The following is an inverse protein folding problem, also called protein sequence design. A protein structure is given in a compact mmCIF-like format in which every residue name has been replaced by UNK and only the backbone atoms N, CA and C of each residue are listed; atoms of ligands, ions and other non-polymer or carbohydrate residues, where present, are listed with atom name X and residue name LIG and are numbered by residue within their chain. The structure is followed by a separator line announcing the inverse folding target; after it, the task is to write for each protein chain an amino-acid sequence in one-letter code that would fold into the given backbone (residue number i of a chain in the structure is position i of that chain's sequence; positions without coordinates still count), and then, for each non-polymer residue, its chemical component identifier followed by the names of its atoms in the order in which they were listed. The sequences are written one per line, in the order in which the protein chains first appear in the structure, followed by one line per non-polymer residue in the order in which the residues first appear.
data_IF_144004515026
#
_entry.id   IF_144004515026
#
_cell.length_a   1.000
_cell.length_b   1.000
_cell.length_c   1.000
_cell.angle_alpha   90.00
_cell.angle_beta   90.00
_cell.angle_gamma   90.00
#
_symmetry.space_group_name_H-M   'P 1'
#
loop_
_entity.id
_entity.type
_entity.pdbx_description
1 polymer ?
#
# COMPACT_ATOMS: atom_id res chain seq x y z
N UNK A 1 0.01 28.58 -17.73
CA UNK A 1 -0.72 28.66 -16.34
C UNK A 1 0.09 27.80 -15.57
N UNK A 2 -0.03 28.56 -13.98
CA UNK A 2 0.27 27.81 -13.18
C UNK A 2 -0.44 27.52 -11.97
N UNK A 3 -0.14 26.32 -11.67
CA UNK A 3 -0.27 25.74 -9.92
C UNK A 3 -2.23 25.15 -10.19
N UNK A 4 -1.91 24.19 -10.20
CA UNK A 4 -2.52 23.20 -9.60
C UNK A 4 -2.23 21.28 -9.58
N UNK A 5 -0.99 21.21 -8.65
CA UNK A 5 -1.03 20.25 -8.09
C UNK A 5 -0.57 20.94 -6.40
N UNK A 6 -2.17 20.67 -5.67
CA UNK A 6 -1.73 20.77 -4.26
C UNK A 6 -1.67 20.06 -3.64
N UNK A 7 -0.57 19.40 -3.18
CA UNK A 7 -0.10 17.97 -2.77
C UNK A 7 -0.71 17.51 -2.10
N UNK A 8 -1.57 16.00 -2.12
CA UNK A 8 -2.46 15.26 -1.57
C UNK A 8 -2.22 14.36 -0.84
N UNK A 9 -1.19 15.29 0.69
CA UNK A 9 -0.80 15.21 1.17
C UNK A 9 -1.83 15.62 2.45
N UNK A 10 -2.19 14.92 3.33
CA UNK A 10 -3.35 15.28 4.46
C UNK A 10 -2.62 16.41 5.47
N UNK A 11 -3.10 17.41 6.20
CA UNK A 11 -2.53 17.35 7.10
C UNK A 11 -2.51 16.67 8.37
N UNK A 12 -1.35 16.56 8.76
CA UNK A 12 -0.96 15.58 10.25
C UNK A 12 -1.89 16.28 11.34
N UNK A 13 -2.44 15.70 11.72
CA UNK A 13 -3.86 15.74 12.97
C UNK A 13 -3.15 15.71 14.38
N UNK A 14 -3.83 16.33 15.41
CA UNK A 14 -3.84 16.34 16.74
C UNK A 14 -4.14 14.87 17.16
N UNK A 15 -4.58 13.88 16.56
CA UNK A 15 -4.87 12.64 16.98
C UNK A 15 -3.55 11.26 16.75
N UNK A 16 -2.61 11.72 15.54
CA UNK A 16 -2.06 11.12 15.20
C UNK A 16 -0.01 10.86 16.57
N UNK A 17 -0.19 11.91 17.17
CA UNK A 17 0.61 12.18 18.15
C UNK A 17 0.25 11.31 19.26
N UNK A 18 -1.30 11.15 19.84
CA UNK A 18 -1.80 9.71 20.81
C UNK A 18 -1.27 8.80 20.18
N UNK A 19 -1.66 8.44 19.25
CA UNK A 19 -1.35 6.85 18.47
C UNK A 19 0.05 6.48 18.94
N UNK A 20 1.17 7.52 18.58
CA UNK A 20 2.49 7.23 18.30
C UNK A 20 3.11 7.19 19.81
N UNK A 21 2.24 7.91 20.65
CA UNK A 21 2.98 7.74 22.08
C UNK A 21 2.11 6.75 22.76
N UNK A 22 0.81 5.94 22.03
CA UNK A 22 0.30 4.30 22.75
C UNK A 22 1.48 3.32 22.15
N UNK A 23 1.96 3.41 20.90
CA UNK A 23 2.82 2.90 20.14
C UNK A 23 3.92 2.20 21.25
N UNK A 24 4.38 3.39 21.29
CA UNK A 24 5.82 3.79 21.64
C UNK A 24 5.50 3.26 23.21
N UNK A 25 4.60 3.33 24.03
CA UNK A 25 4.55 2.73 25.12
C UNK A 25 4.46 1.61 25.39
N UNK A 26 3.68 0.89 24.16
CA UNK A 26 3.37 -0.81 23.66
C UNK A 26 4.58 -1.52 23.72
N UNK A 27 5.35 -0.62 22.82
CA UNK A 27 7.18 -1.32 22.98
C UNK A 27 7.81 -1.06 23.89
N UNK A 28 7.72 0.24 25.02
CA UNK A 28 8.46 -0.04 26.23
C UNK A 28 7.80 -1.25 26.72
N UNK A 29 6.74 -1.40 26.96
CA UNK A 29 6.57 -2.69 27.86
C UNK A 29 6.79 -3.94 27.47
N UNK A 30 7.13 -4.30 26.25
CA UNK A 30 7.11 -5.55 25.84
C UNK A 30 8.80 -5.64 25.53
N UNK A 31 9.77 -4.65 25.79
CA UNK A 31 10.81 -4.69 25.81
C UNK A 31 11.04 -4.28 27.42
N UNK A 32 10.24 -4.55 28.35
CA UNK A 32 10.50 -4.94 29.89
C UNK A 32 10.14 -6.64 30.18
N UNK A 33 9.39 -6.73 29.48
CA UNK A 33 9.00 -8.16 29.24
C UNK A 33 10.08 -9.01 28.94
N UNK A 34 11.28 -8.50 28.25
CA UNK A 34 12.05 -9.05 27.95
C UNK A 34 13.36 -9.23 29.05
N UNK A 35 13.39 -8.52 30.05
CA UNK A 35 13.90 -8.40 31.46
C UNK A 35 14.40 -9.69 31.57
N UNK A 36 12.79 -10.22 32.44
CA UNK A 36 12.86 -11.33 33.29
C UNK A 36 13.51 -12.34 32.37
N UNK A 37 13.14 -13.30 30.94
CA UNK A 37 13.48 -14.31 30.13
C UNK A 37 14.84 -13.65 30.22
N UNK A 38 15.73 -12.99 30.37
CA UNK A 38 17.17 -12.43 29.91
C UNK A 38 18.06 -12.61 30.99
N UNK A 39 17.32 -12.17 32.56
CA UNK A 39 17.86 -12.43 33.74
C UNK A 39 17.95 -14.05 33.56
N UNK A 40 16.48 -14.55 33.44
CA UNK A 40 16.94 -16.12 33.71
C UNK A 40 17.56 -17.12 32.97
N UNK A 41 17.11 -16.58 31.35
CA UNK A 41 18.62 -17.36 31.07
C UNK A 41 19.81 -16.86 31.11
N UNK A 42 20.09 -16.10 31.69
CA UNK A 42 21.23 -15.64 32.18
C UNK A 42 21.77 -16.48 33.52
N UNK A 43 20.97 -17.11 34.49
CA UNK A 43 20.99 -18.17 35.65
C UNK A 43 20.66 -19.29 35.17
N UNK A 44 20.18 -19.42 33.96
CA UNK A 44 20.03 -21.31 33.76
C UNK A 44 21.35 -21.86 33.40
N UNK A 45 22.06 -22.94 33.75
CA UNK A 45 22.65 -23.69 33.10
C UNK A 45 23.15 -23.93 31.35
N UNK A 46 24.51 -23.97 30.68
CA UNK A 46 24.28 -25.27 29.57
C UNK A 46 23.10 -25.83 29.26
N UNK A 47 22.04 -25.43 28.19
CA UNK A 47 21.57 -26.90 27.54
C UNK A 47 22.25 -27.59 26.34
N UNK A 48 22.61 -28.54 26.59
CA UNK A 48 23.30 -29.74 25.86
C UNK A 48 22.85 -31.13 26.29
N UNK A 49 23.55 -31.53 24.94
CA UNK A 49 22.82 -33.29 24.95
C UNK A 49 22.94 -33.80 26.35
N UNK A 50 23.81 -33.36 27.63
CA UNK A 50 23.75 -34.42 28.41
C UNK A 50 23.28 -33.34 30.06
N UNK A 51 22.16 -32.36 29.67
CA UNK A 51 21.71 -31.66 30.59
C UNK A 51 20.74 -32.06 31.45
N UNK A 52 20.21 -32.19 32.63
CA UNK A 52 18.95 -32.72 33.06
C UNK A 52 17.82 -32.83 32.51
N UNK A 53 16.81 -33.06 32.70
CA UNK A 53 15.57 -32.98 31.46
C UNK A 53 14.68 -31.73 32.57
N UNK A 54 14.80 -31.52 33.83
CA UNK A 54 14.59 -30.63 34.17
C UNK A 54 15.17 -29.12 34.04
N UNK A 55 16.40 -29.19 33.42
CA UNK A 55 16.81 -27.95 32.94
C UNK A 55 16.11 -27.51 31.51
N UNK A 56 15.77 -28.53 31.02
CA UNK A 56 15.11 -28.30 29.55
C UNK A 56 14.00 -28.02 29.52
N UNK A 57 12.97 -28.42 30.76
CA UNK A 57 11.96 -28.11 31.09
C UNK A 57 12.03 -26.92 31.41
N UNK A 58 12.31 -26.35 32.96
CA UNK A 58 12.74 -25.00 32.93
C UNK A 58 12.60 -23.89 31.57
N UNK A 59 13.93 -23.99 30.94
CA UNK A 59 13.53 -23.00 29.84
C UNK A 59 12.81 -23.44 28.87
N UNK A 60 12.01 -24.52 28.39
CA UNK A 60 11.04 -24.55 27.60
C UNK A 60 10.23 -23.53 28.50
N UNK A 61 9.89 -23.76 29.37
CA UNK A 61 9.00 -23.08 30.35
C UNK A 61 8.74 -21.44 30.60
N UNK A 62 9.91 -21.01 30.68
CA UNK A 62 10.57 -19.78 30.36
C UNK A 62 9.97 -19.63 29.19
N UNK A 63 10.34 -19.72 27.48
CA UNK A 63 9.97 -19.42 26.56
C UNK A 63 8.78 -19.58 26.21
N UNK A 64 7.94 -20.42 27.16
CA UNK A 64 6.34 -20.47 26.90
C UNK A 64 6.01 -19.37 27.21
N UNK A 65 6.26 -18.76 28.68
CA UNK A 65 5.00 -17.73 29.37
C UNK A 65 6.24 -17.09 28.77
N UNK A 66 6.96 -16.25 28.04
CA UNK A 66 7.83 -15.67 27.71
C UNK A 66 6.81 -14.96 26.37
N UNK A 67 6.79 -15.89 25.09
CA UNK A 67 6.13 -15.94 23.77
C UNK A 67 4.65 -15.64 24.30
N UNK A 68 3.65 -16.37 24.97
CA UNK A 68 2.56 -15.83 25.51
C UNK A 68 2.26 -14.15 26.01
N UNK A 69 3.19 -13.63 26.67
CA UNK A 69 3.18 -12.07 26.86
C UNK A 69 3.77 -11.22 25.46
N UNK A 70 4.33 -11.77 25.31
CA UNK A 70 4.89 -11.41 24.06
C UNK A 70 3.65 -11.07 22.90
N UNK A 71 3.05 -11.96 22.90
CA UNK A 71 2.01 -12.74 21.73
C UNK A 71 1.28 -11.32 21.98
N UNK A 72 0.38 -11.71 22.93
CA UNK A 72 -0.59 -10.24 24.02
C UNK A 72 -0.26 -8.65 23.68
N UNK A 73 1.60 -8.46 23.30
CA UNK A 73 1.74 -6.97 23.56
C UNK A 73 2.49 -6.88 21.82
N UNK A 74 2.11 -7.88 20.97
CA UNK A 74 2.55 -7.65 19.49
C UNK A 74 1.00 -7.07 19.07
N UNK A 75 0.01 -8.70 19.63
CA UNK A 75 -0.96 -7.97 19.37
C UNK A 75 -1.50 -6.21 19.48
N UNK A 76 -1.50 -5.87 20.98
CA UNK A 76 -1.60 -4.52 21.11
C UNK A 76 -0.76 -3.73 20.48
N UNK A 77 0.16 -3.66 19.83
CA UNK A 77 0.84 -2.98 18.97
C UNK A 77 0.37 -2.77 17.83
N UNK A 78 -0.29 -3.97 16.89
CA UNK A 78 -0.86 -4.45 15.98
C UNK A 78 -2.34 -3.77 15.73
N UNK A 79 -2.98 -3.95 16.58
CA UNK A 79 -4.36 -3.52 17.26
C UNK A 79 -4.10 -1.88 17.12
N UNK A 80 -3.38 -1.11 17.72
CA UNK A 80 -2.99 0.21 17.53
C UNK A 80 -2.44 0.79 16.02
N UNK A 81 -1.95 0.15 15.04
CA UNK A 81 -1.62 0.20 14.12
C UNK A 81 -2.90 0.20 12.66
N UNK A 82 -3.45 -0.99 13.79
CA UNK A 82 -4.65 -1.30 12.55
C UNK A 82 -5.88 0.00 12.56
N UNK A 83 -5.74 0.50 13.83
CA UNK A 83 -6.64 1.65 14.60
C UNK A 83 -6.05 2.75 13.72
N UNK A 84 -4.62 3.23 13.09
CA UNK A 84 -4.39 4.03 12.52
C UNK A 84 -4.79 4.20 10.85
N UNK A 85 -4.48 2.88 10.61
CA UNK A 85 -4.15 2.59 9.31
C UNK A 85 -5.63 2.36 8.89
N UNK A 86 -6.93 2.07 9.58
CA UNK A 86 -7.96 2.39 9.19
C UNK A 86 -8.44 3.73 8.85
N UNK A 87 -7.84 4.58 9.75
CA UNK A 87 -8.04 6.10 9.49
C UNK A 87 -8.34 6.46 8.31
N UNK A 88 -6.42 5.88 7.53
CA UNK A 88 -6.14 6.11 6.43
C UNK A 88 -6.67 5.38 4.97
N UNK A 89 -7.04 4.29 5.56
CA UNK A 89 -8.35 3.28 4.30
C UNK A 89 -9.48 4.17 4.19
N UNK A 90 -9.99 4.58 5.46
CA UNK A 90 -11.43 5.47 5.41
C UNK A 90 -10.77 6.72 4.08
N UNK A 91 -10.09 7.72 4.36
CA UNK A 91 -9.90 8.66 3.34
C UNK A 91 -9.77 8.76 2.16
N UNK A 92 -8.48 7.36 2.18
CA UNK A 92 -8.55 6.65 0.19
C UNK A 92 -9.64 6.46 -0.27
N UNK A 93 -10.53 5.77 0.55
CA UNK A 93 -12.38 5.36 -0.20
C UNK A 93 -12.85 6.58 -0.32
N UNK A 94 -12.71 7.44 0.86
CA UNK A 94 -13.31 9.59 0.66
C UNK A 94 -13.13 9.82 -0.68
N UNK A 95 -11.69 9.57 -1.05
CA UNK A 95 -10.90 10.36 -2.60
C UNK A 95 -11.28 9.70 -3.27
N UNK A 96 -11.60 8.36 -3.42
CA UNK A 96 -12.24 7.65 -5.04
C UNK A 96 -14.09 8.07 -4.60
N UNK A 97 -14.31 8.12 -3.86
CA UNK A 97 -15.85 8.46 -3.84
C UNK A 97 -15.90 10.09 -3.90
N UNK A 98 -15.32 10.80 -3.76
CA UNK A 98 -15.33 12.51 -3.98
C UNK A 98 -15.14 13.04 -5.38
N UNK A 99 -14.67 12.28 -6.12
CA UNK A 99 -14.21 11.82 -7.27
C UNK A 99 -14.61 10.74 -8.30
N UNK A 100 -15.95 10.58 -7.68
CA UNK A 100 -16.51 9.30 -8.43
C UNK A 100 -17.36 9.88 -10.26
N UNK A 101 -17.63 11.40 -9.93
CA UNK A 101 -17.87 12.12 -11.37
C UNK A 101 -17.13 12.14 -12.40
N UNK A 102 -15.55 12.24 -11.89
CA UNK A 102 -14.78 12.09 -12.73
C UNK A 102 -14.21 11.12 -13.24
N UNK A 103 -14.15 10.17 -12.00
CA UNK A 103 -13.61 8.31 -12.63
C UNK A 103 -14.68 8.14 -13.46
N UNK A 104 -16.46 8.17 -13.37
CA UNK A 104 -17.29 7.76 -14.28
C UNK A 104 -16.91 8.17 -15.74
N UNK A 105 -16.82 9.86 -15.54
CA UNK A 105 -16.56 10.71 -17.02
C UNK A 105 -15.33 10.05 -17.93
N UNK A 106 -14.49 9.85 -17.16
CA UNK A 106 -13.19 9.52 -18.00
C UNK A 106 -13.00 7.44 -17.85
N UNK A 107 -13.91 6.96 -17.20
CA UNK A 107 -13.82 5.46 -17.48
C UNK A 107 -12.78 4.53 -16.67
N UNK A 108 -12.35 5.48 -15.53
CA UNK A 108 -11.66 5.11 -14.80
C UNK A 108 -12.12 3.67 -13.97
N UNK A 109 -11.56 2.91 -13.74
CA UNK A 109 -12.14 1.53 -12.94
C UNK A 109 -11.43 1.41 -11.71
N UNK A 110 -11.76 1.76 -10.47
CA UNK A 110 -11.82 1.72 -9.50
C UNK A 110 -11.62 0.54 -8.88
N UNK A 111 -12.67 -0.58 -9.34
CA UNK A 111 -12.77 -1.43 -8.62
C UNK A 111 -11.41 -1.92 -8.12
N UNK A 112 -10.20 -2.32 -9.14
CA UNK A 112 -9.14 -2.83 -8.40
C UNK A 112 -8.22 -2.34 -7.32
N UNK A 113 -8.03 -0.37 -7.43
CA UNK A 113 -8.20 -0.17 -6.34
C UNK A 113 -8.87 -0.21 -5.03
N UNK A 114 -9.65 -0.22 -5.16
CA UNK A 114 -10.61 -0.21 -3.75
C UNK A 114 -10.13 -1.51 -3.06
N UNK A 115 -9.89 -2.63 -3.98
CA UNK A 115 -9.66 -3.91 -3.44
C UNK A 115 -8.39 -3.90 -2.90
N UNK A 116 -7.55 -2.92 -3.47
CA UNK A 116 -6.25 -2.81 -2.58
C UNK A 116 -6.14 -2.33 -1.48
N UNK A 117 -7.00 -1.28 -1.42
CA UNK A 117 -7.11 -0.24 -0.14
C UNK A 117 -7.92 -1.29 0.99
N UNK A 118 -8.93 -2.38 0.86
CA UNK A 118 -9.10 -2.75 1.70
C UNK A 118 -8.27 -4.03 1.90
N UNK A 119 -7.01 -4.37 1.24
CA UNK A 119 -5.94 -5.09 2.00
C UNK A 119 -5.12 -4.75 2.92
N UNK A 120 -4.78 -3.22 3.05
CA UNK A 120 -3.98 -2.36 3.81
C UNK A 120 -3.76 -3.04 5.38
N UNK A 121 -5.61 -3.05 5.95
CA UNK A 121 -5.35 -3.82 7.64
C UNK A 121 -4.77 -5.28 7.49
N UNK A 122 -5.77 -6.09 6.63
CA UNK A 122 -5.02 -7.42 6.26
C UNK A 122 -3.81 -7.55 6.38
N UNK A 123 -2.71 -7.04 5.82
CA UNK A 123 -1.72 -7.69 5.47
C UNK A 123 -0.71 -6.74 7.21
N UNK A 124 -1.17 -6.18 7.82
CA UNK A 124 -1.00 -5.52 9.11
C UNK A 124 -0.88 -6.47 10.14
N UNK A 125 -1.90 -7.11 10.45
CA UNK A 125 -2.26 -8.07 10.69
C UNK A 125 -1.70 -9.52 11.22
N UNK A 126 -0.98 -9.85 12.45
CA UNK A 126 -0.58 -10.63 12.53
C UNK A 126 1.31 -10.45 12.14
N UNK A 127 1.45 -9.48 11.38
CA UNK A 127 2.86 -9.43 10.94
C UNK A 127 3.77 -9.50 12.27
N UNK A 128 3.74 -8.22 13.24
CA UNK A 128 4.72 -8.11 14.24
C UNK A 128 4.67 -9.81 15.07
N UNK A 129 3.53 -9.96 15.40
CA UNK A 129 3.36 -11.21 15.88
C UNK A 129 4.34 -12.42 15.54
N UNK A 130 3.78 -13.17 14.23
CA UNK A 130 4.03 -13.88 13.63
C UNK A 130 5.60 -14.06 13.50
N UNK A 131 6.54 -12.73 13.16
CA UNK A 131 7.60 -12.65 13.39
C UNK A 131 8.50 -12.45 14.28
N UNK A 132 8.12 -11.98 15.31
CA UNK A 132 8.68 -11.77 16.56
C UNK A 132 8.42 -13.30 17.34
N UNK A 133 7.17 -14.23 16.80
CA UNK A 133 7.46 -16.02 17.13
C UNK A 133 8.18 -16.42 16.88
N UNK A 134 8.60 -16.31 14.91
CA UNK A 134 9.28 -17.12 14.44
C UNK A 134 10.86 -16.73 14.94
N UNK A 135 11.42 -15.72 15.24
CA UNK A 135 12.56 -15.09 15.63
C UNK A 135 12.95 -15.81 17.30
N UNK A 136 11.96 -15.77 18.06
CA UNK A 136 11.60 -15.88 19.49
C UNK A 136 11.63 -17.86 19.53
N UNK A 137 12.46 -18.79 19.41
CA UNK A 137 12.13 -20.28 19.30
C UNK A 137 13.57 -20.73 19.38
N UNK A 138 12.92 -21.93 20.09
CA UNK A 138 14.48 -22.73 20.14
C UNK A 138 15.29 -23.39 18.50
N UNK A 139 14.00 -23.45 17.83
CA UNK A 139 14.58 -23.69 16.32
C UNK A 139 15.41 -22.52 15.53
N UNK A 140 15.30 -21.57 16.44
CA UNK A 140 16.31 -20.50 15.40
C UNK A 140 17.49 -20.64 15.86
N UNK A 141 18.81 -20.53 15.40
CA UNK A 141 19.97 -20.85 15.55
C UNK A 141 20.78 -20.00 16.47
N UNK A 142 20.33 -18.73 16.00
CA UNK A 142 20.59 -17.78 16.74
C UNK A 142 20.41 -17.78 18.39
N UNK A 143 18.97 -17.85 18.36
CA UNK A 143 18.13 -17.83 19.97
C UNK A 143 19.15 -19.40 20.59
N UNK A 144 18.94 -20.69 19.97
CA UNK A 144 19.73 -21.45 20.28
C UNK A 144 21.17 -21.72 21.02
N UNK A 145 21.44 -20.65 20.20
CA UNK A 145 23.34 -20.30 20.04
C UNK A 145 23.32 -19.38 21.70
N UNK A 146 22.43 -18.85 21.80
CA UNK A 146 22.44 -17.90 23.36
C UNK A 146 21.95 -18.83 25.00
N UNK A 147 20.66 -19.21 23.97
CA UNK A 147 20.71 -20.72 25.39
C UNK A 147 21.92 -21.29 25.45
N UNK A 148 22.60 -21.50 24.58
CA UNK A 148 23.53 -22.41 25.06
C UNK A 148 24.56 -21.97 25.73
N UNK A 149 25.24 -20.48 25.69
CA UNK A 149 26.21 -20.05 26.29
C UNK A 149 26.07 -20.20 27.90
N UNK A 150 27.46 -20.29 28.41
CA UNK A 150 27.50 -20.35 29.78
C UNK A 150 27.13 -19.12 30.67
N UNK A 151 26.93 -19.85 31.41
CA UNK A 151 25.79 -18.41 32.98
C UNK A 151 26.32 -17.68 32.86
N UNK A 152 25.75 -16.25 32.96
CA UNK A 152 26.46 -15.34 33.26
C UNK A 152 26.15 -14.32 32.43
N UNK A 153 26.51 -12.46 33.08
CA UNK A 153 26.18 -11.37 32.42
C UNK A 153 26.42 -11.16 31.18
N UNK A 154 27.38 -12.01 30.15
CA UNK A 154 27.58 -12.13 29.23
C UNK A 154 25.94 -12.79 28.46
N UNK A 155 25.74 -14.21 28.84
CA UNK A 155 24.38 -14.87 28.36
C UNK A 155 23.16 -14.01 28.65
N UNK A 156 23.32 -13.09 29.37
CA UNK A 156 21.84 -12.28 30.16
C UNK A 156 22.00 -10.80 28.93
N UNK A 157 22.99 -10.80 28.24
CA UNK A 157 23.01 -9.26 27.53
C UNK A 157 22.85 -9.68 25.85
N UNK A 158 23.78 -11.02 25.31
CA UNK A 158 23.17 -11.21 24.20
C UNK A 158 21.90 -11.81 24.29
N UNK A 159 20.93 -12.53 25.06
CA UNK A 159 19.74 -12.58 25.00
C UNK A 159 18.89 -11.35 25.03
N UNK A 160 19.38 -10.40 25.69
CA UNK A 160 18.33 -9.30 25.86
C UNK A 160 18.48 -8.54 24.51
N UNK A 161 20.05 -8.40 23.62
CA UNK A 161 20.33 -7.83 22.78
C UNK A 161 18.92 -8.46 20.70
N UNK A 162 19.32 -9.72 21.24
CA UNK A 162 18.55 -10.84 20.32
C UNK A 162 16.99 -10.41 20.26
N UNK A 163 16.78 -10.00 21.76
CA UNK A 163 15.34 -9.97 21.86
C UNK A 163 14.93 -8.77 21.33
N UNK A 164 15.59 -7.58 21.25
CA UNK A 164 15.32 -5.87 21.07
C UNK A 164 15.41 -6.16 19.36
N UNK A 165 16.19 -6.53 18.73
CA UNK A 165 16.86 -7.33 17.38
C UNK A 165 15.42 -7.66 17.06
N UNK A 166 15.03 -8.84 17.50
CA UNK A 166 13.61 -9.11 16.93
C UNK A 166 12.38 -8.44 16.75
N UNK A 167 12.41 -7.53 18.06
CA UNK A 167 10.96 -6.45 17.62
C UNK A 167 11.40 -5.68 16.76
N UNK A 168 12.51 -5.06 16.26
CA UNK A 168 13.03 -4.26 15.63
C UNK A 168 13.02 -4.67 14.14
N UNK A 169 13.13 -5.95 13.91
CA UNK A 169 13.22 -6.45 12.76
C UNK A 169 11.76 -6.87 12.18
N UNK A 170 10.70 -7.11 13.50
CA UNK A 170 9.19 -7.37 13.10
C UNK A 170 8.53 -5.95 12.64
N UNK A 171 8.92 -5.13 13.58
CA UNK A 171 8.34 -3.38 13.27
C UNK A 171 9.04 -2.89 11.55
N UNK A 172 10.16 -3.47 11.29
CA UNK A 172 10.46 -3.36 9.88
C UNK A 172 10.21 -4.14 8.83
N UNK A 173 9.80 -5.24 9.05
CA UNK A 173 8.66 -6.06 7.95
C UNK A 173 7.54 -5.38 8.26
N UNK A 174 6.64 -5.17 9.15
CA UNK A 174 5.68 -4.51 9.07
C UNK A 174 5.71 -2.89 8.08
N UNK A 175 6.63 -2.04 8.75
CA UNK A 175 6.50 -0.87 7.95
C UNK A 175 6.78 -1.45 6.38
N UNK A 176 7.62 -2.51 5.86
CA UNK A 176 7.98 -2.90 4.50
C UNK A 176 6.22 -2.78 4.13
N UNK A 177 6.23 -4.40 4.65
CA UNK A 177 4.33 -4.51 4.08
C UNK A 177 3.52 -3.18 3.64
N UNK A 178 3.44 -2.76 4.86
CA UNK A 178 2.71 -1.18 4.27
C UNK A 178 2.77 -0.62 3.18
N UNK A 179 4.55 -0.11 2.96
CA UNK A 179 5.05 0.45 1.98
C UNK A 179 4.37 -0.42 0.46
N UNK A 180 4.52 -1.55 0.69
CA UNK A 180 4.18 -2.37 -0.75
C UNK A 180 3.23 -2.00 -1.04
N UNK A 181 2.03 -2.38 -0.16
CA UNK A 181 0.67 -2.02 -0.40
C UNK A 181 0.45 -0.89 -1.04
N UNK A 182 1.28 0.47 -0.54
CA UNK A 182 0.64 1.77 -0.97
C UNK A 182 1.66 1.84 -2.75
N UNK A 183 2.70 1.46 -2.45
CA UNK A 183 3.07 1.18 -3.67
C UNK A 183 1.94 0.19 -4.84
N UNK A 184 1.33 -0.68 -4.48
CA UNK A 184 0.32 -1.42 -5.11
C UNK A 184 -0.91 -0.68 -5.58
N UNK A 185 -1.30 0.11 -4.53
CA UNK A 185 -2.10 0.77 -4.74
C UNK A 185 -1.80 2.22 -5.77
N UNK A 186 -0.60 3.02 -5.76
CA UNK A 186 0.20 3.86 -6.30
C UNK A 186 0.00 3.60 -7.97
N UNK A 187 0.47 2.20 -8.28
CA UNK A 187 0.87 1.46 -9.81
C UNK A 187 -0.69 1.14 -10.08
N UNK A 188 -2.07 0.64 -9.59
CA UNK A 188 -3.07 0.35 -10.15
C UNK A 188 -3.89 1.59 -10.02
N UNK A 189 -3.77 2.99 -9.36
CA UNK A 189 -4.12 3.71 -9.44
C UNK A 189 -3.63 4.51 -11.24
N UNK A 190 -2.22 5.13 -10.98
CA UNK A 190 -1.37 5.02 -12.41
C UNK A 190 -1.59 4.32 -13.42
N UNK A 191 -2.01 3.38 -13.49
CA UNK A 191 -2.34 2.22 -14.75
C UNK A 191 -3.63 2.67 -15.63
N UNK A 192 -4.68 2.73 -14.22
CA UNK A 192 -6.28 3.45 -14.83
C UNK A 192 -6.45 4.76 -15.35
N UNK A 193 -5.33 6.01 -14.64
CA UNK A 193 -5.32 7.20 -15.17
C UNK A 193 -4.33 7.12 -16.59
N UNK A 194 -3.57 6.55 -16.65
CA UNK A 194 -2.80 6.23 -18.04
C UNK A 194 -3.48 5.59 -19.40
N UNK A 195 -4.22 4.52 -18.61
CA UNK A 195 -5.23 3.84 -19.73
C UNK A 195 -6.52 4.93 -19.62
N UNK A 196 -7.04 5.54 -19.42
CA UNK A 196 -7.79 7.06 -19.52
C UNK A 196 -7.38 7.64 -20.40
N UNK A 197 -6.35 8.14 -19.93
CA UNK A 197 -5.58 9.31 -20.98
C UNK A 197 -5.38 8.85 -22.46
N UNK A 198 -4.82 7.43 -22.78
CA UNK A 198 -4.56 7.10 -23.96
C UNK A 198 -6.24 6.52 -24.43
N UNK A 199 -7.21 6.49 -24.24
CA UNK A 199 -8.94 6.29 -24.69
C UNK A 199 -9.39 7.51 -24.76
N UNK A 200 -8.99 8.67 -24.17
CA UNK A 200 -9.76 10.27 -24.54
C UNK A 200 -8.53 10.38 -25.67
N UNK A 201 -7.24 10.30 -26.01
CA UNK A 201 -6.52 10.25 -26.93
C UNK A 201 -6.69 9.56 -28.22
N UNK A 202 -7.33 8.53 -28.50
CA UNK A 202 -7.93 8.07 -29.57
C UNK A 202 -9.25 8.42 -29.57
N UNK A 203 -10.03 8.83 -28.49
CA UNK A 203 -11.34 9.40 -29.45
C UNK A 203 -11.41 10.88 -29.89
N UNK A 204 -10.21 11.22 -29.36
CA UNK A 204 -9.90 13.10 -29.98
C UNK A 204 -9.71 12.95 -31.68
N UNK A 205 -8.45 11.94 -31.98
CA UNK A 205 -7.90 11.41 -33.15
C UNK A 205 -9.52 11.17 -33.76
N UNK A 206 -10.03 10.08 -33.89
CA UNK A 206 -11.25 9.53 -34.67
C UNK A 206 -12.29 11.30 -34.37
N UNK A 207 -12.14 11.71 -33.44
CA UNK A 207 -13.23 13.10 -33.84
C UNK A 207 -12.71 14.35 -34.92
N UNK A 208 -10.96 14.13 -34.57
CA UNK A 208 -10.38 14.98 -35.88
C UNK A 208 -10.30 14.34 -37.00
N UNK A 209 -10.88 13.82 -37.22
CA UNK A 209 -10.56 12.97 -38.52
C UNK A 209 -12.50 12.83 -38.90
N UNK A 210 -13.15 12.58 -38.49
CA UNK A 210 -14.69 13.20 -38.70
C UNK A 210 -14.78 14.40 -38.89
N UNK A 211 -13.82 15.52 -37.63
CA UNK A 211 -14.13 16.91 -38.13
C UNK A 211 -14.03 17.27 -39.44
N UNK A 212 -12.46 16.78 -39.89
CA UNK A 212 -11.71 17.08 -41.03
C UNK A 212 -12.61 16.31 -42.48
N UNK A 213 -13.36 15.23 -42.25
CA UNK A 213 -13.94 14.67 -43.46
C UNK A 213 -15.33 15.30 -43.79
N UNK A 214 -15.90 15.47 -42.39
CA UNK A 214 -17.26 16.61 -42.60
C UNK A 214 -17.03 18.25 -43.42
N UNK A 215 -15.88 18.45 -43.15
CA UNK A 215 -15.59 19.56 -43.90
C UNK A 215 -15.06 19.19 -45.34
N UNK A 216 -14.43 18.33 -45.68
CA UNK A 216 -14.20 17.78 -46.83
C UNK A 216 -15.60 17.86 -47.70
N UNK A 217 -16.47 17.19 -47.15
CA UNK A 217 -17.73 16.86 -48.06
C UNK A 217 -18.68 18.20 -48.26
N UNK A 218 -18.48 18.95 -47.15
CA UNK A 218 -19.71 20.44 -47.22
C UNK A 218 -18.33 21.48 -48.69
N UNK A 219 -17.12 21.47 -48.51
CA UNK A 219 -16.85 21.91 -49.99
C UNK A 219 -17.10 21.53 -51.09
N UNK A 220 -17.23 19.83 -51.10
CA UNK A 220 -17.29 19.06 -52.55
C UNK A 220 -18.94 19.18 -52.82
N UNK A 221 -20.09 19.68 -51.78
CA UNK A 221 -21.49 19.78 -51.94
C UNK A 221 -21.67 21.35 -52.55
N UNK A 222 -20.87 22.17 -51.98
CA UNK A 222 -20.88 23.95 -52.45
C UNK A 222 -20.41 23.72 -53.91
N UNK A 223 -19.59 23.23 -54.43
CA UNK A 223 -18.81 23.02 -55.54
C UNK A 223 -19.62 22.49 -56.38
N UNK A 224 -20.40 21.49 -56.23
CA UNK A 224 -20.91 20.93 -57.17
C UNK A 224 -22.24 21.42 -57.30
N UNK A 225 -22.99 22.48 -56.44
CA UNK A 225 -24.43 23.52 -56.51
C UNK A 225 -23.67 24.41 -57.51
N UNK A 226 -22.92 25.24 -57.55
CA UNK A 226 -21.96 25.68 -58.40
C UNK A 226 -21.86 25.50 -59.63
N UNK A 227 -20.90 24.55 -60.01
CA UNK A 227 -21.03 23.74 -61.18
C UNK A 227 -22.45 23.98 -62.06
N UNK A 228 -23.19 23.13 -61.19
CA UNK A 228 -24.59 23.31 -61.67
C UNK A 228 -25.75 24.67 -62.27
N UNK A 229 -25.58 25.71 -61.23
CA UNK A 229 -25.89 26.64 -61.52
C UNK A 229 -25.12 27.50 -62.91
N UNK A 230 -24.04 27.17 -62.72
CA UNK A 230 -22.97 27.74 -64.02
C UNK A 230 -23.70 26.53 -65.40
N UNK A 231 -23.80 25.64 -65.23
CA UNK A 231 -24.31 25.05 -66.33
C UNK A 231 -25.32 25.01 -66.77
N UNK A 232 -26.07 25.51 -65.90
CA UNK A 232 -27.69 26.39 -66.26
C UNK A 232 -27.64 27.65 -66.79
N UNK A 233 -26.68 28.50 -66.76
CA UNK A 233 -27.22 29.42 -66.86
C UNK A 233 -25.86 29.87 -68.31
N UNK A 234 -25.11 28.91 -68.24
CA UNK A 234 -24.54 28.52 -70.07
C UNK A 234 -26.07 28.22 -71.00
N UNK A 235 -26.85 27.04 -70.90
CA UNK A 235 -27.67 26.53 -71.25
C UNK A 235 -28.79 27.55 -71.54
N UNK A 236 -29.16 28.74 -70.71
CA UNK A 236 -30.09 29.35 -70.98
C UNK A 236 -29.34 30.78 -71.86
N UNK A 237 -28.14 31.16 -71.64
CA UNK A 237 -27.39 31.85 -72.72
C UNK A 237 -27.60 31.63 -74.29
N UNK A 238 -27.21 29.92 -74.19
CA UNK A 238 -27.08 29.46 -75.31
C UNK A 238 -28.69 29.63 -76.39
N UNK A 239 -29.48 29.18 -75.12
CA UNK A 239 -30.91 29.27 -75.72
C UNK A 239 -31.34 30.93 -76.33
N UNK A 240 -30.85 31.71 -75.78
CA UNK A 240 -31.07 33.16 -76.04
C UNK A 240 -29.99 33.89 -77.34
N UNK A 241 -28.87 32.76 -77.41
CA UNK A 241 -28.08 32.87 -78.12
C UNK A 241 -28.97 32.27 -79.78
N UNK A 242 -29.63 31.29 -79.88
CA UNK A 242 -30.55 30.55 -80.69
C UNK A 242 -31.76 31.59 -81.23
N UNK A 243 -32.04 32.43 -80.32
CA UNK A 243 -33.23 33.29 -80.68
C UNK A 243 -33.12 34.62 -80.90
N UNK A 244 -32.02 35.12 -81.14
CA UNK A 244 -31.19 36.04 -82.04
C UNK A 244 -30.76 35.67 -82.72
#
# INVERSE_FOLDING_TARGET
MSNIIGSPIPPIGNKDGEIIIKIIKAIKILKDIFKKPSEEAGKTDSVNDNSSLENIDRIIQIFSDFKDQVHAKALDIENTIDEEVNFYVEELHSILQDNSKKVDKYGISIKRIERQIDKISSKIKGTIDNEISKNISLDNAECRKIVNMIPGSKKEQAMNSFLNKSIKNALEVCCREFRVNIEEIYEDVETEVISAVESIQKQNELLQERFNSIDKDNYEETAKKQIINAYYLMDVCNLIEQIF
#
